data_IF_746661614847
#
_entry.id   IF_746661614847
#
_cell.length_a   1.000
_cell.length_b   1.000
_cell.length_c   1.000
_cell.angle_alpha   90.00
_cell.angle_beta   90.00
_cell.angle_gamma   90.00
#
_symmetry.space_group_name_H-M   'P 1'
#
loop_
_entity.id
_entity.type
_entity.pdbx_description
1 polymer ?
#
# COMPACT_ATOMS: atom_id res chain seq x y z
N UNK A 1 38.14 73.07 16.84
CA UNK A 1 36.97 72.08 16.87
C UNK A 1 37.22 70.47 17.26
N UNK A 2 38.21 70.01 16.98
CA UNK A 2 38.80 68.46 17.26
C UNK A 2 38.79 68.44 19.28
N UNK A 3 39.16 69.48 19.74
CA UNK A 3 38.99 68.82 21.10
C UNK A 3 37.12 69.15 21.74
N UNK A 4 36.40 69.89 20.76
CA UNK A 4 35.08 70.11 21.38
C UNK A 4 34.28 68.60 20.95
N UNK A 5 35.20 68.16 19.75
CA UNK A 5 34.29 66.78 19.59
C UNK A 5 34.54 65.81 20.50
N UNK A 6 35.88 65.57 20.61
CA UNK A 6 36.30 64.78 21.56
C UNK A 6 35.83 64.73 23.19
N UNK A 7 35.42 65.55 23.48
CA UNK A 7 34.32 66.51 24.80
C UNK A 7 33.35 65.80 24.36
N UNK A 8 32.65 66.12 23.71
CA UNK A 8 31.40 65.55 23.35
C UNK A 8 31.19 64.23 22.69
N UNK A 9 32.51 63.69 22.30
CA UNK A 9 32.18 61.77 22.08
C UNK A 9 32.51 61.39 23.49
N UNK A 10 33.18 61.35 24.05
CA UNK A 10 33.86 61.20 25.47
C UNK A 10 32.68 61.56 26.47
N UNK A 11 31.97 62.15 26.95
CA UNK A 11 30.45 62.93 27.31
C UNK A 11 29.38 61.66 26.68
N UNK A 12 29.57 61.46 25.67
CA UNK A 12 28.22 60.84 25.33
C UNK A 12 28.43 59.18 25.35
N UNK A 13 29.92 58.83 25.34
CA UNK A 13 29.95 57.42 25.34
C UNK A 13 30.07 56.89 27.26
N UNK A 14 29.98 57.80 27.81
CA UNK A 14 30.06 57.71 29.07
C UNK A 14 28.42 58.14 29.89
N UNK A 15 27.71 58.68 28.90
CA UNK A 15 25.95 58.35 28.93
C UNK A 15 25.35 57.57 28.66
N UNK A 16 25.92 57.37 27.35
CA UNK A 16 25.30 56.07 27.04
C UNK A 16 25.66 54.90 27.81
N UNK A 17 26.83 54.51 28.24
CA UNK A 17 26.94 53.44 29.19
C UNK A 17 26.08 53.68 30.45
N UNK A 18 26.11 54.74 31.16
CA UNK A 18 24.84 55.02 32.47
C UNK A 18 23.51 54.82 31.53
N UNK A 19 23.27 55.34 30.82
CA UNK A 19 21.86 55.24 30.51
C UNK A 19 21.70 53.55 29.95
N UNK A 20 22.33 52.29 29.39
CA UNK A 20 21.98 50.97 29.56
C UNK A 20 21.94 50.70 31.18
N UNK A 21 21.98 50.97 32.09
CA UNK A 21 21.74 50.29 33.06
C UNK A 21 19.81 51.22 33.56
N UNK A 22 19.33 50.14 33.75
CA UNK A 22 17.93 50.55 33.71
C UNK A 22 17.39 51.24 34.88
N UNK A 23 18.23 51.15 36.04
CA UNK A 23 18.08 52.20 36.94
C UNK A 23 18.12 53.58 36.71
N UNK A 24 19.45 53.77 36.30
CA UNK A 24 19.84 55.27 36.02
C UNK A 24 19.21 55.77 35.14
N UNK A 25 18.73 55.62 33.55
CA UNK A 25 17.66 55.71 32.61
C UNK A 25 16.05 55.99 33.39
N UNK A 26 15.57 55.41 34.04
CA UNK A 26 14.52 55.46 34.39
C UNK A 26 14.63 57.00 35.88
N UNK A 27 15.75 56.66 36.71
CA UNK A 27 16.00 57.73 37.52
C UNK A 27 15.95 58.96 36.52
N UNK A 28 16.92 59.25 35.55
CA UNK A 28 16.64 60.48 35.01
C UNK A 28 15.61 60.80 34.70
N UNK A 29 14.91 59.97 33.50
CA UNK A 29 13.49 60.18 33.07
C UNK A 29 12.92 60.62 34.58
N UNK A 30 12.32 59.83 36.28
CA UNK A 30 11.43 60.53 36.84
C UNK A 30 11.50 61.94 37.30
N UNK A 31 13.31 62.11 37.53
CA UNK A 31 13.93 63.04 37.74
C UNK A 31 13.35 64.03 36.85
N UNK A 32 13.42 64.29 35.65
CA UNK A 32 12.48 65.03 34.34
C UNK A 32 11.11 64.79 34.64
N UNK A 33 10.32 64.27 34.92
CA UNK A 33 8.96 64.56 35.01
C UNK A 33 8.31 65.04 36.48
N UNK A 34 9.17 64.09 37.46
CA UNK A 34 9.22 65.33 38.91
C UNK A 34 9.20 66.65 38.81
N UNK A 35 10.73 67.06 38.14
CA UNK A 35 10.83 68.14 38.36
C UNK A 35 10.43 69.28 36.82
N UNK A 36 9.58 68.70 36.33
CA UNK A 36 8.92 69.25 34.94
C UNK A 36 8.87 71.01 35.54
N UNK A 37 8.39 71.09 36.47
CA UNK A 37 8.18 72.43 36.89
C UNK A 37 9.65 73.53 36.23
N UNK A 38 10.84 73.03 36.69
CA UNK A 38 11.85 73.34 36.64
C UNK A 38 12.15 73.68 35.14
N UNK A 39 11.66 72.34 34.30
CA UNK A 39 11.83 72.24 32.63
C UNK A 39 11.02 73.47 32.37
N UNK A 40 9.75 73.39 32.52
CA UNK A 40 8.86 74.14 31.92
C UNK A 40 9.34 75.94 32.19
N UNK A 41 9.77 76.11 33.44
CA UNK A 41 9.93 77.72 33.75
C UNK A 41 11.09 77.83 33.45
N UNK A 42 12.05 77.09 33.20
CA UNK A 42 13.39 77.26 32.17
C UNK A 42 13.24 77.87 30.61
N UNK A 43 12.36 76.71 30.27
CA UNK A 43 12.18 76.80 28.35
C UNK A 43 11.27 77.90 27.81
N UNK A 44 10.07 77.91 28.88
CA UNK A 44 8.71 78.99 28.49
C UNK A 44 8.87 80.07 29.04
N UNK A 45 9.36 80.81 30.41
CA UNK A 45 9.01 81.84 31.11
C UNK A 45 10.21 82.93 30.63
N UNK A 46 9.29 83.80 30.25
CA UNK A 46 10.18 85.00 29.86
C UNK A 46 10.53 85.92 30.62
N UNK A 47 10.79 85.37 32.15
CA UNK A 47 11.33 86.04 33.31
C UNK A 47 12.92 86.38 33.21
N UNK A 48 13.02 87.78 33.55
CA UNK A 48 14.50 87.80 33.67
C UNK A 48 15.43 86.87 34.39
N UNK A 49 16.67 86.89 33.80
CA UNK A 49 17.92 85.78 34.77
C UNK A 49 17.48 85.67 36.38
N UNK A 50 17.81 86.99 36.76
CA UNK A 50 17.57 86.88 38.18
C UNK A 50 16.71 86.25 38.98
N UNK A 51 15.73 86.25 38.54
CA UNK A 51 14.05 85.84 39.02
C UNK A 51 14.20 84.29 38.69
N UNK A 52 15.47 83.48 37.34
CA UNK A 52 15.05 81.85 37.33
C UNK A 52 16.03 81.63 38.40
N UNK A 53 17.36 82.19 38.91
CA UNK A 53 18.15 81.83 39.67
C UNK A 53 17.39 81.87 41.08
N UNK A 54 17.03 82.42 41.52
CA UNK A 54 16.20 82.26 42.92
C UNK A 54 15.25 81.40 43.26
N UNK A 55 14.74 80.90 41.80
CA UNK A 55 13.61 79.72 42.10
C UNK A 55 14.25 78.78 41.99
N UNK A 56 15.11 78.75 41.08
CA UNK A 56 15.67 77.47 40.99
C UNK A 56 16.91 76.77 42.56
N UNK A 57 17.07 78.19 43.14
CA UNK A 57 17.66 77.91 44.62
C UNK A 57 16.70 77.25 45.55
N UNK A 58 15.21 78.03 45.55
CA UNK A 58 14.64 77.81 46.60
C UNK A 58 14.58 76.09 46.24
N UNK A 59 13.89 75.94 44.88
CA UNK A 59 13.38 74.91 44.45
C UNK A 59 14.22 73.36 44.82
N UNK A 60 15.58 73.70 44.55
CA UNK A 60 16.96 73.22 44.50
C UNK A 60 16.97 72.65 46.31
N UNK A 61 16.61 73.58 47.25
CA UNK A 61 16.66 73.16 48.35
C UNK A 61 15.61 71.97 49.36
N UNK A 62 14.83 71.71 47.99
CA UNK A 62 13.59 70.58 48.21
C UNK A 62 14.13 68.93 47.87
N UNK A 63 15.07 68.45 49.22
CA UNK A 63 16.01 67.58 48.43
C UNK A 63 15.18 65.89 48.53
N UNK A 64 13.40 66.03 48.31
CA UNK A 64 12.78 65.09 48.29
C UNK A 64 12.36 65.22 47.12
N UNK A 65 11.97 66.58 46.67
CA UNK A 65 11.70 66.54 45.39
C UNK A 65 12.78 66.10 44.07
N UNK A 66 13.84 66.64 44.67
CA UNK A 66 15.06 66.55 43.05
C UNK A 66 16.11 65.30 43.45
N UNK A 67 15.85 64.48 44.68
CA UNK A 67 15.97 63.39 44.87
C UNK A 67 15.84 61.85 45.06
N UNK A 68 15.18 62.06 46.28
CA UNK A 68 14.29 61.08 47.10
C UNK A 68 13.02 60.59 46.03
N UNK A 69 12.14 61.05 45.78
CA UNK A 69 10.65 60.87 44.94
C UNK A 69 11.38 59.98 43.58
N UNK A 70 12.11 60.77 43.21
CA UNK A 70 12.64 60.34 41.41
C UNK A 70 13.64 58.81 41.78
N UNK A 71 14.34 58.73 43.01
CA UNK A 71 14.63 57.60 43.13
C UNK A 71 14.08 56.70 43.44
N UNK A 72 12.83 57.01 44.45
CA UNK A 72 12.06 55.74 44.40
C UNK A 72 11.07 54.85 43.60
N UNK A 73 10.88 56.28 42.46
CA UNK A 73 9.80 55.82 41.20
C UNK A 73 10.75 54.99 40.23
N UNK A 74 11.90 55.54 40.16
CA UNK A 74 13.37 54.86 39.64
C UNK A 74 13.23 53.41 40.38
N UNK A 75 13.70 53.13 41.37
CA UNK A 75 13.19 51.90 42.08
C UNK A 75 11.97 51.17 42.07
N UNK A 76 10.97 51.69 42.45
CA UNK A 76 9.98 50.77 41.66
C UNK A 76 9.51 50.60 40.61
N UNK A 77 9.90 51.28 39.69
CA UNK A 77 10.09 51.55 38.40
C UNK A 77 10.48 49.98 37.57
N UNK A 78 12.04 50.10 38.17
CA UNK A 78 12.84 48.75 37.37
C UNK A 78 12.77 47.70 38.28
N UNK A 79 12.08 47.28 39.05
CA UNK A 79 11.58 46.43 40.32
C UNK A 79 10.40 45.60 39.85
N UNK A 80 9.07 47.08 39.24
CA UNK A 80 7.66 46.13 39.03
C UNK A 80 7.47 45.84 37.39
N UNK A 81 8.69 46.62 36.77
CA UNK A 81 8.17 46.55 35.07
C UNK A 81 8.68 45.00 34.93
N UNK A 82 9.74 44.40 35.78
CA UNK A 82 10.35 42.95 35.30
C UNK A 82 8.76 41.88 35.81
N UNK A 83 8.49 42.48 37.29
CA UNK A 83 7.39 41.56 37.63
C UNK A 83 6.05 41.58 36.60
N UNK A 84 6.09 42.43 36.39
CA UNK A 84 4.84 42.97 35.08
C UNK A 84 4.88 42.14 34.08
N UNK A 85 6.04 42.13 33.33
CA UNK A 85 6.67 41.61 32.30
C UNK A 85 6.55 39.75 32.46
N UNK A 86 6.62 39.20 33.61
CA UNK A 86 6.64 37.69 33.78
C UNK A 86 5.26 37.43 33.52
N UNK A 87 4.43 38.03 34.91
CA UNK A 87 3.10 37.95 34.56
C UNK A 87 2.05 37.77 33.08
N UNK A 88 2.68 39.02 32.37
CA UNK A 88 2.24 38.87 31.00
C UNK A 88 2.15 37.94 29.92
N UNK A 89 3.87 37.68 30.31
CA UNK A 89 4.17 36.46 29.42
C UNK A 89 3.74 35.00 29.69
N UNK A 90 3.15 34.87 31.41
CA UNK A 90 2.31 33.90 31.88
C UNK A 90 1.23 33.71 30.72
N UNK A 91 0.51 35.04 31.31
CA UNK A 91 -1.12 35.15 30.23
C UNK A 91 -1.01 34.59 28.79
N UNK A 92 -0.04 35.06 28.09
CA UNK A 92 0.51 34.89 26.92
C UNK A 92 0.71 33.72 26.43
N UNK A 93 1.65 32.78 27.31
CA UNK A 93 1.97 31.54 27.74
C UNK A 93 0.71 31.41 27.55
N UNK A 94 -0.17 30.96 28.24
CA UNK A 94 -2.00 30.21 28.12
C UNK A 94 -2.40 30.63 27.61
N UNK A 95 -2.64 31.35 26.48
CA UNK A 95 -3.13 31.38 24.96
C UNK A 95 -2.32 31.31 24.48
N UNK A 96 -0.96 30.96 23.95
CA UNK A 96 -0.66 30.11 22.91
C UNK A 96 -0.75 28.70 22.83
N UNK A 97 -0.79 28.09 24.01
CA UNK A 97 -0.88 27.04 24.71
C UNK A 97 -2.55 26.65 24.41
N UNK A 98 -4.09 27.42 24.50
CA UNK A 98 -4.83 26.85 23.92
C UNK A 98 -4.85 27.36 22.33
N UNK A 99 -3.77 28.13 21.57
CA UNK A 99 -3.88 28.59 20.54
C UNK A 99 -4.05 26.95 20.15
N UNK A 100 -2.90 26.50 20.22
CA UNK A 100 -2.16 25.67 19.90
C UNK A 100 -2.66 23.95 19.80
N UNK A 101 -3.55 24.11 20.89
CA UNK A 101 -4.69 22.87 21.31
C UNK A 101 -5.65 23.12 19.69
N UNK A 102 -6.49 24.16 20.06
CA UNK A 102 -7.29 24.31 19.03
C UNK A 102 -6.71 24.04 17.46
N UNK A 103 -5.30 24.64 17.25
CA UNK A 103 -4.27 24.35 16.30
C UNK A 103 -4.43 22.92 15.51
N UNK A 104 -3.94 21.96 16.71
CA UNK A 104 -4.38 20.46 16.59
C UNK A 104 -5.29 19.67 16.39
N UNK A 105 -6.63 20.32 17.09
CA UNK A 105 -8.09 19.41 16.71
C UNK A 105 -8.22 19.61 15.66
N UNK A 106 -8.19 20.76 15.18
CA UNK A 106 -8.21 20.99 13.52
C UNK A 106 -7.90 20.29 12.29
N UNK A 107 -6.37 20.08 13.03
CA UNK A 107 -5.60 19.59 12.00
C UNK A 107 -6.01 18.18 11.83
N UNK A 108 -6.22 17.27 13.29
CA UNK A 108 -6.78 15.90 13.27
C UNK A 108 -7.91 15.91 12.70
N UNK A 109 -9.20 16.97 12.79
CA UNK A 109 -10.67 16.69 12.28
C UNK A 109 -10.37 17.01 11.05
N UNK A 110 -9.25 17.63 10.15
CA UNK A 110 -8.96 17.55 8.98
C UNK A 110 -8.62 15.96 8.33
N UNK A 111 -7.46 15.52 9.05
CA UNK A 111 -6.84 14.17 8.45
C UNK A 111 -8.00 12.85 8.67
N UNK A 112 -8.84 13.47 9.37
CA UNK A 112 -10.02 12.55 9.69
C UNK A 112 -11.03 12.03 8.53
N UNK A 113 -11.71 13.71 8.00
CA UNK A 113 -12.21 13.86 6.85
C UNK A 113 -11.57 13.34 5.59
N UNK A 114 -10.17 13.41 5.69
CA UNK A 114 -9.03 12.94 4.16
C UNK A 114 -9.01 11.20 4.39
N UNK A 115 -9.27 10.89 5.77
CA UNK A 115 -8.90 9.47 5.54
C UNK A 115 -10.58 8.72 4.85
N UNK A 116 -11.52 9.37 5.55
CA UNK A 116 -13.24 9.11 5.26
C UNK A 116 -13.26 9.84 3.61
N UNK A 117 -12.87 10.11 2.84
CA UNK A 117 -12.71 10.54 1.72
C UNK A 117 -11.97 9.27 1.09
N UNK A 118 -10.73 9.20 1.63
CA UNK A 118 -10.00 8.03 0.89
C UNK A 118 -10.45 7.31 0.85
N UNK A 119 -11.41 6.32 2.30
CA UNK A 119 -11.86 5.24 2.35
C UNK A 119 -13.86 5.16 1.77
N UNK A 120 -13.92 6.40 1.13
CA UNK A 120 -14.66 6.18 0.35
C UNK A 120 -14.69 6.12 -1.05
N UNK A 121 -13.67 7.05 -1.25
CA UNK A 121 -12.98 6.74 -2.90
C UNK A 121 -12.78 4.92 -3.54
N UNK A 122 -11.78 4.56 -1.96
CA UNK A 122 -11.66 3.13 -2.17
C UNK A 122 -12.74 1.99 -2.35
N UNK A 123 -13.91 2.39 -2.01
CA UNK A 123 -14.73 1.81 -2.20
C UNK A 123 -15.83 1.99 -3.36
N UNK A 124 -15.84 3.00 -4.03
CA UNK A 124 -16.12 3.61 -5.28
C UNK A 124 -15.07 2.66 -6.56
N UNK A 125 -13.95 2.26 -6.30
CA UNK A 125 -12.83 1.52 -6.85
C UNK A 125 -13.08 0.52 -7.11
N UNK A 126 -13.32 -0.15 -5.74
CA UNK A 126 -13.66 -1.80 -5.73
C UNK A 126 -14.60 -1.58 -6.53
N UNK A 127 -16.43 -1.19 -6.15
CA UNK A 127 -17.41 -1.03 -7.14
C UNK A 127 -16.96 -1.50 -8.66
N UNK A 128 -16.33 -0.41 -8.77
CA UNK A 128 -15.84 -0.19 -10.17
C UNK A 128 -15.26 -1.20 -10.88
N UNK A 129 -14.48 -1.55 -9.74
CA UNK A 129 -13.80 -2.88 -10.65
C UNK A 129 -13.91 -3.95 -10.46
N UNK A 130 -15.17 -4.18 -9.29
CA UNK A 130 -16.23 -5.59 -9.56
C UNK A 130 -17.30 -5.69 -10.53
N UNK A 131 -17.51 -3.93 -11.24
CA UNK A 131 -18.70 -4.27 -12.45
C UNK A 131 -17.46 -4.10 -13.38
N UNK A 132 -16.57 -3.88 -13.62
CA UNK A 132 -15.99 -4.21 -14.83
C UNK A 132 -15.32 -5.94 -15.22
N UNK A 133 -14.98 -6.53 -13.88
CA UNK A 133 -14.68 -7.83 -14.12
C UNK A 133 -15.85 -8.85 -14.21
N UNK A 134 -17.06 -8.04 -13.80
CA UNK A 134 -18.24 -8.93 -14.07
C UNK A 134 -19.18 -8.16 -15.50
N UNK A 135 -18.66 -7.53 -16.28
CA UNK A 135 -18.79 -6.98 -17.09
C UNK A 135 -18.11 -7.96 -18.54
N UNK A 136 -16.26 -8.05 -17.50
CA UNK A 136 -15.87 -9.03 -18.55
C UNK A 136 -16.13 -10.50 -18.37
N UNK A 137 -16.73 -10.70 -17.31
CA UNK A 137 -17.02 -12.47 -17.03
C UNK A 137 -17.91 -12.47 -17.97
N UNK A 138 -19.14 -11.38 -17.89
CA UNK A 138 -20.42 -11.66 -18.92
C UNK A 138 -20.18 -11.58 -20.38
N UNK A 139 -18.64 -10.83 -20.83
CA UNK A 139 -18.59 -11.20 -22.34
C UNK A 139 -17.96 -12.61 -22.37
N UNK A 140 -17.15 -12.90 -21.21
CA UNK A 140 -16.63 -14.13 -21.59
C UNK A 140 -17.94 -15.57 -21.91
N UNK A 141 -18.45 -15.54 -21.05
CA UNK A 141 -19.42 -16.43 -21.02
C UNK A 141 -20.27 -16.33 -22.38
N UNK A 142 -21.03 -15.04 -22.86
CA UNK A 142 -21.15 -14.67 -23.81
C UNK A 142 -20.81 -15.41 -25.59
N UNK A 143 -19.15 -15.33 -25.12
CA UNK A 143 -18.08 -16.06 -26.59
C UNK A 143 -18.18 -17.26 -26.29
N UNK A 144 -17.93 -17.97 -24.85
CA UNK A 144 -17.96 -19.39 -24.88
C UNK A 144 -19.36 -19.86 -25.23
N UNK A 145 -19.80 -19.48 -24.93
CA UNK A 145 -21.99 -19.86 -25.44
C UNK A 145 -21.84 -19.98 -26.95
N UNK A 146 -21.46 -18.67 -27.72
CA UNK A 146 -21.19 -18.71 -28.98
C UNK A 146 -20.56 -19.82 -29.84
N UNK A 147 -19.20 -19.70 -28.87
CA UNK A 147 -18.30 -21.61 -29.13
C UNK A 147 -19.18 -22.52 -28.92
N UNK A 148 -19.66 -22.96 -28.15
CA UNK A 148 -20.43 -23.66 -27.79
C UNK A 148 -21.69 -24.20 -28.79
N UNK A 149 -22.04 -23.22 -29.11
CA UNK A 149 -23.31 -23.24 -30.15
C UNK A 149 -22.66 -23.76 -31.59
N UNK A 150 -21.72 -22.73 -31.63
CA UNK A 150 -20.99 -23.53 -33.03
C UNK A 150 -20.28 -24.77 -33.16
N UNK A 151 -19.51 -25.19 -31.91
CA UNK A 151 -19.17 -26.94 -31.74
C UNK A 151 -20.33 -27.60 -32.08
N UNK A 152 -21.06 -27.11 -31.10
CA UNK A 152 -22.41 -28.25 -31.24
C UNK A 152 -23.22 -28.46 -32.57
N UNK A 153 -23.22 -27.04 -33.60
CA UNK A 153 -23.69 -27.26 -35.27
C UNK A 153 -22.72 -27.70 -35.76
N UNK A 154 -21.41 -28.09 -35.37
CA UNK A 154 -20.21 -28.67 -36.30
C UNK A 154 -20.11 -29.58 -36.21
N UNK A 155 -20.54 -30.47 -34.84
CA UNK A 155 -20.76 -31.46 -34.52
C UNK A 155 -22.51 -32.53 -34.82
N UNK A 156 -23.38 -31.49 -34.61
CA UNK A 156 -24.45 -31.79 -35.52
C UNK A 156 -24.38 -31.67 -36.93
N UNK A 157 -23.76 -31.08 -37.96
CA UNK A 157 -23.18 -31.09 -39.38
C UNK A 157 -22.57 -32.55 -39.52
N UNK A 158 -21.23 -32.43 -38.41
CA UNK A 158 -20.57 -33.92 -38.67
C UNK A 158 -21.59 -35.37 -38.69
N UNK A 159 -22.81 -35.39 -37.34
CA UNK A 159 -23.82 -36.57 -36.93
C UNK A 159 -24.44 -36.60 -38.31
N UNK A 160 -24.93 -35.41 -39.07
CA UNK A 160 -25.77 -35.84 -40.12
C UNK A 160 -24.83 -36.33 -41.52
N UNK A 161 -23.65 -36.01 -41.64
CA UNK A 161 -22.62 -36.03 -42.46
C UNK A 161 -22.16 -37.53 -42.15
N UNK A 162 -22.22 -37.67 -41.21
CA UNK A 162 -22.34 -39.25 -40.51
C UNK A 162 -23.90 -39.83 -40.23
N UNK A 163 -24.94 -39.72 -40.85
CA UNK A 163 -25.83 -40.81 -41.15
C UNK A 163 -25.02 -41.34 -42.51
N UNK A 164 -24.50 -41.91 -41.91
CA UNK A 164 -23.97 -43.45 -42.60
C UNK A 164 -25.30 -44.66 -41.77
N UNK A 165 -26.33 -44.27 -42.81
CA UNK A 165 -26.99 -45.68 -43.05
C UNK A 165 -26.71 -46.72 -43.86
N UNK A 166 -24.71 -47.04 -43.76
CA UNK A 166 -24.24 -47.63 -43.88
C UNK A 166 -22.86 -48.08 -43.32
N UNK A 167 -22.38 -47.90 -42.24
CA UNK A 167 -21.56 -49.17 -41.61
C UNK A 167 -21.77 -50.43 -40.77
N UNK A 168 -22.68 -50.75 -41.94
CA UNK A 168 -22.50 -52.34 -41.35
C UNK A 168 -21.02 -52.54 -41.53
N UNK A 169 -20.66 -52.91 -40.75
CA UNK A 169 -19.67 -53.78 -40.05
C UNK A 169 -19.71 -55.33 -41.32
N UNK A 170 -19.71 -55.56 -42.57
CA UNK A 170 -19.36 -56.21 -43.47
C UNK A 170 -17.88 -56.71 -43.65
N UNK A 171 -17.25 -57.86 -43.37
CA UNK A 171 -17.49 -58.74 -44.05
C UNK A 171 -15.87 -58.90 -44.41
N UNK A 172 -15.22 -60.03 -43.82
CA UNK A 172 -14.17 -60.67 -44.06
C UNK A 172 -12.91 -60.54 -43.97
N UNK A 173 -12.72 -59.33 -44.18
CA UNK A 173 -11.14 -58.87 -43.97
C UNK A 173 -10.40 -58.30 -42.67
N UNK A 174 -11.59 -57.87 -41.77
CA UNK A 174 -11.33 -57.70 -40.49
C UNK A 174 -10.75 -58.44 -39.16
N UNK A 175 -11.39 -59.51 -39.35
CA UNK A 175 -10.97 -60.67 -38.43
C UNK A 175 -9.98 -61.27 -38.35
N UNK A 176 -9.24 -61.28 -40.01
CA UNK A 176 -7.53 -61.91 -40.08
C UNK A 176 -6.45 -60.78 -39.78
N UNK A 177 -7.00 -59.89 -39.66
CA UNK A 177 -5.56 -58.72 -38.82
C UNK A 177 -6.19 -58.76 -36.86
N UNK A 178 -6.99 -58.59 -36.50
CA UNK A 178 -6.88 -58.76 -35.77
C UNK A 178 -6.98 -60.52 -35.00
N UNK A 179 -7.00 -61.45 -35.55
CA UNK A 179 -6.73 -62.99 -35.43
C UNK A 179 -4.98 -62.90 -35.32
N UNK A 180 -4.21 -62.08 -36.34
CA UNK A 180 -2.60 -62.44 -36.35
C UNK A 180 -2.11 -61.62 -35.03
N UNK A 181 -2.92 -60.56 -34.99
CA UNK A 181 -2.51 -59.17 -33.42
C UNK A 181 -2.56 -60.59 -32.53
N UNK A 182 -3.93 -61.20 -32.04
CA UNK A 182 -4.14 -62.04 -30.84
C UNK A 182 -2.91 -63.47 -31.26
N UNK A 183 -2.74 -63.58 -31.94
CA UNK A 183 -1.48 -64.72 -32.43
C UNK A 183 -0.49 -64.51 -32.02
N UNK A 184 -0.36 -62.93 -32.52
CA UNK A 184 1.08 -62.55 -32.07
C UNK A 184 0.93 -62.34 -30.36
N UNK A 185 0.11 -61.84 -29.73
CA UNK A 185 -0.03 -61.42 -28.15
C UNK A 185 0.09 -62.41 -27.23
N UNK A 186 -0.73 -63.68 -27.85
CA UNK A 186 -0.46 -65.10 -27.11
C UNK A 186 1.03 -65.50 -27.45
N UNK A 187 1.67 -65.79 -28.33
CA UNK A 187 2.44 -66.18 -28.88
C UNK A 187 4.23 -65.44 -28.00
N UNK A 188 3.67 -64.39 -27.53
CA UNK A 188 4.49 -63.28 -27.21
C UNK A 188 3.84 -63.55 -25.19
N UNK A 189 3.19 -64.00 -24.99
CA UNK A 189 2.62 -63.99 -23.25
C UNK A 189 2.32 -62.63 -23.11
N UNK A 190 1.93 -61.86 -24.00
CA UNK A 190 1.03 -60.32 -23.88
C UNK A 190 -0.16 -59.99 -23.82
N UNK A 191 -0.89 -61.19 -23.86
CA UNK A 191 -2.43 -61.62 -23.98
C UNK A 191 -2.99 -61.12 -22.82
N UNK A 192 -2.52 -61.61 -21.61
CA UNK A 192 -3.50 -61.33 -20.42
C UNK A 192 -3.31 -60.01 -20.12
N UNK A 193 -2.08 -59.46 -20.13
CA UNK A 193 -1.45 -58.43 -19.76
C UNK A 193 -1.94 -56.97 -20.18
N UNK A 194 -2.39 -57.17 -21.50
CA UNK A 194 -3.01 -56.23 -22.66
C UNK A 194 -4.55 -56.40 -22.22
N UNK A 195 -5.32 -57.17 -21.58
CA UNK A 195 -6.55 -57.39 -21.26
C UNK A 195 -6.46 -56.67 -19.83
N UNK A 196 -5.70 -56.93 -19.10
CA UNK A 196 -5.79 -56.36 -17.63
C UNK A 196 -5.42 -54.61 -17.31
N UNK A 197 -4.33 -54.18 -18.45
CA UNK A 197 -4.50 -52.76 -18.83
C UNK A 197 -5.81 -51.80 -19.44
N UNK A 198 -6.63 -53.30 -20.51
CA UNK A 198 -7.74 -52.62 -20.80
C UNK A 198 -8.76 -52.48 -20.17
N UNK A 199 -9.13 -53.73 -19.29
CA UNK A 199 -9.88 -53.43 -17.92
C UNK A 199 -10.03 -52.35 -17.37
N UNK A 200 -8.79 -51.86 -17.03
CA UNK A 200 -8.33 -50.58 -15.77
C UNK A 200 -9.02 -49.54 -16.61
N UNK A 201 -8.67 -49.18 -17.84
CA UNK A 201 -8.75 -48.20 -18.42
C UNK A 201 -10.37 -48.17 -19.17
N UNK A 202 -10.34 -48.85 -19.75
CA UNK A 202 -11.91 -48.84 -20.32
C UNK A 202 -12.96 -49.40 -19.38
N UNK A 203 -12.92 -49.98 -18.18
CA UNK A 203 -14.35 -50.39 -17.46
C UNK A 203 -14.02 -49.34 -16.06
N UNK A 204 -12.98 -49.68 -15.65
CA UNK A 204 -12.72 -48.94 -14.43
C UNK A 204 -12.75 -47.58 -14.69
N UNK A 205 -12.72 -46.56 -15.47
CA UNK A 205 -12.66 -45.21 -16.40
C UNK A 205 -11.39 -44.73 -15.53
N UNK A 206 -9.89 -45.24 -14.41
CA UNK A 206 -8.79 -45.06 -14.45
C UNK A 206 -8.04 -45.16 -15.58
N UNK A 207 -7.09 -43.52 -15.06
CA UNK A 207 -6.29 -43.42 -16.32
C UNK A 207 -4.88 -43.95 -15.52
N UNK A 208 -4.72 -44.88 -14.58
CA UNK A 208 -3.56 -45.63 -13.73
C UNK A 208 -3.70 -46.65 -14.09
N UNK A 209 -3.03 -47.29 -15.04
CA UNK A 209 -1.88 -48.82 -14.71
C UNK A 209 -1.47 -48.97 -13.41
N UNK A 210 -1.92 -50.86 -12.91
CA UNK A 210 -1.40 -51.09 -12.02
C UNK A 210 0.38 -50.81 -11.40
N UNK A 211 0.55 -50.75 -10.49
CA UNK A 211 2.31 -51.23 -10.36
C UNK A 211 3.02 -52.14 -10.93
N UNK A 212 3.74 -51.55 -12.14
CA UNK A 212 4.10 -52.90 -13.00
C UNK A 212 5.87 -53.32 -12.26
N UNK A 213 5.75 -54.44 -12.50
CA UNK A 213 6.97 -54.78 -11.38
C UNK A 213 8.03 -54.70 -12.94
N UNK A 214 9.29 -54.61 -12.68
CA UNK A 214 10.75 -54.68 -13.53
C UNK A 214 10.05 -55.48 -14.87
N UNK A 215 9.94 -57.09 -14.91
CA UNK A 215 9.40 -57.64 -15.78
C UNK A 215 8.07 -57.77 -16.78
N UNK A 216 7.32 -56.48 -16.01
CA UNK A 216 6.41 -55.55 -16.61
C UNK A 216 6.65 -54.88 -17.76
N UNK A 217 7.60 -53.47 -17.06
CA UNK A 217 7.89 -52.74 -17.76
C UNK A 217 8.45 -53.38 -19.55
N UNK A 218 9.05 -54.59 -19.59
CA UNK A 218 9.58 -54.80 -21.29
C UNK A 218 8.41 -55.41 -21.68
N UNK A 219 6.98 -55.84 -21.39
CA UNK A 219 6.26 -56.29 -21.80
C UNK A 219 5.50 -55.09 -22.37
N UNK A 220 5.14 -54.14 -21.52
CA UNK A 220 4.26 -53.21 -21.97
C UNK A 220 4.96 -52.29 -23.26
N UNK A 221 6.71 -52.23 -23.23
CA UNK A 221 7.53 -51.61 -24.32
C UNK A 221 6.69 -52.48 -25.57
N UNK A 222 6.58 -54.08 -25.62
CA UNK A 222 6.17 -54.74 -26.68
C UNK A 222 4.55 -54.21 -26.81
N UNK A 223 3.93 -54.16 -25.84
CA UNK A 223 2.39 -53.70 -26.76
C UNK A 223 2.68 -52.25 -27.24
N UNK A 224 3.36 -51.33 -26.47
CA UNK A 224 3.67 -50.04 -27.66
C UNK A 224 4.05 -50.25 -29.16
N UNK A 225 4.87 -51.02 -28.88
CA UNK A 225 5.47 -51.94 -30.48
C UNK A 225 4.16 -52.32 -31.10
N UNK A 226 2.76 -53.22 -30.72
CA UNK A 226 2.04 -53.55 -31.51
C UNK A 226 0.94 -52.55 -31.35
N UNK A 227 1.30 -51.13 -30.96
CA UNK A 227 0.28 -50.19 -31.22
C UNK A 227 -0.92 -50.10 -30.44
N UNK A 228 -1.02 -51.06 -29.07
CA UNK A 228 -2.41 -51.24 -28.40
C UNK A 228 -2.32 -50.36 -27.67
N UNK A 229 -1.64 -49.48 -26.37
CA UNK A 229 -1.17 -49.00 -25.71
C UNK A 229 0.20 -47.61 -25.78
N UNK A 230 -0.35 -46.64 -25.54
CA UNK A 230 0.49 -45.13 -24.99
C UNK A 230 0.62 -44.86 -24.14
N UNK A 231 2.04 -44.91 -24.31
CA UNK A 231 2.29 -43.65 -22.80
C UNK A 231 1.95 -42.16 -22.23
N UNK A 232 1.08 -41.78 -21.65
CA UNK A 232 0.45 -40.72 -21.04
C UNK A 232 1.55 -39.33 -20.55
N UNK A 233 1.95 -38.75 -21.22
CA UNK A 233 3.38 -37.67 -20.95
C UNK A 233 2.91 -37.43 -19.64
N UNK A 234 3.85 -37.45 -18.81
CA UNK A 234 3.29 -36.81 -17.05
C UNK A 234 4.67 -36.16 -16.67
N UNK A 235 4.11 -35.07 -16.45
CA UNK A 235 5.47 -33.75 -16.10
C UNK A 235 6.69 -34.20 -15.01
N UNK A 236 8.16 -34.42 -15.96
CA UNK A 236 8.89 -34.11 -14.94
C UNK A 236 9.50 -34.73 -13.59
N UNK A 237 7.92 -35.36 -13.23
CA UNK A 237 8.52 -36.02 -11.29
C UNK A 237 8.27 -37.48 -10.77
N UNK A 238 8.49 -38.32 -11.79
CA UNK A 238 8.14 -39.27 -11.51
C UNK A 238 8.68 -41.02 -12.60
N UNK A 239 9.98 -41.17 -12.53
CA UNK A 239 11.16 -41.64 -13.92
C UNK A 239 10.08 -42.98 -13.51
N UNK A 240 9.70 -43.20 -12.38
CA UNK A 240 9.16 -44.93 -12.12
C UNK A 240 7.39 -45.12 -12.41
N UNK A 241 6.35 -44.70 -12.79
CA UNK A 241 5.63 -44.35 -12.63
C UNK A 241 4.93 -44.10 -14.07
N UNK A 242 5.33 -45.05 -15.34
CA UNK A 242 4.75 -44.75 -16.68
C UNK A 242 3.07 -44.75 -16.75
N UNK A 243 2.49 -43.66 -16.66
CA UNK A 243 1.12 -43.97 -16.90
C UNK A 243 0.47 -44.31 -18.36
N UNK A 244 0.24 -45.21 -18.56
CA UNK A 244 -0.59 -45.73 -20.21
C UNK A 244 -1.89 -46.17 -20.11
N UNK A 245 -2.22 -45.67 -21.71
CA UNK A 245 -3.72 -45.67 -21.77
C UNK A 245 -3.41 -46.89 -23.15
N UNK A 246 -4.94 -47.18 -23.72
CA UNK A 246 -4.99 -48.25 -24.66
C UNK A 246 -5.09 -46.88 -26.10
N UNK A 247 -5.20 -47.42 -26.30
CA UNK A 247 -5.13 -46.57 -28.59
C UNK A 247 -6.54 -47.18 -28.83
N UNK A 248 -7.05 -46.63 -29.58
CA UNK A 248 -7.99 -46.89 -30.63
C UNK A 248 -7.74 -48.06 -31.25
N UNK A 249 -6.41 -48.61 -31.41
CA UNK A 249 -6.45 -49.68 -31.89
C UNK A 249 -6.70 -50.83 -31.20
N UNK A 250 -6.24 -50.53 -30.12
CA UNK A 250 -6.73 -51.44 -28.72
C UNK A 250 -7.59 -51.67 -28.11
N UNK A 251 -8.62 -50.69 -28.40
CA UNK A 251 -9.93 -50.81 -27.64
C UNK A 251 -10.31 -51.45 -28.59
N UNK A 252 -10.60 -51.30 -29.86
CA UNK A 252 -11.06 -52.21 -31.31
C UNK A 252 -10.60 -53.62 -30.71
N UNK A 253 -9.62 -54.05 -30.76
CA UNK A 253 -8.79 -55.07 -30.67
C UNK A 253 -9.88 -55.94 -28.98
N UNK A 254 -9.95 -54.77 -27.97
CA UNK A 254 -10.38 -55.44 -27.02
C UNK A 254 -12.04 -55.45 -27.18
N UNK A 255 -12.40 -54.45 -27.73
CA UNK A 255 -14.02 -54.89 -28.37
C UNK A 255 -14.81 -56.51 -29.17
N UNK A 256 -13.66 -56.78 -30.20
CA UNK A 256 -13.20 -57.90 -30.61
C UNK A 256 -13.14 -59.09 -29.78
N UNK A 257 -12.30 -59.23 -28.91
CA UNK A 257 -11.89 -60.10 -27.76
C UNK A 257 -12.87 -60.49 -26.88
N UNK A 258 -13.83 -59.56 -26.53
CA UNK A 258 -15.21 -59.04 -25.76
C UNK A 258 -16.51 -59.79 -27.03
N UNK A 259 -16.09 -59.23 -27.56
CA UNK A 259 -17.50 -60.21 -28.62
C UNK A 259 -17.64 -61.49 -29.22
N UNK A 260 -16.03 -62.44 -29.63
CA UNK A 260 -15.87 -63.23 -29.88
C UNK A 260 -15.94 -64.33 -28.46
N UNK A 261 -16.01 -63.85 -27.57
CA UNK A 261 -16.05 -64.33 -25.87
C UNK A 261 -14.73 -65.29 -26.00
N UNK A 262 -13.68 -64.86 -26.29
CA UNK A 262 -12.47 -65.48 -25.65
C UNK A 262 -11.95 -65.24 -24.46
N UNK A 263 -12.70 -64.33 -23.83
CA UNK A 263 -12.63 -64.45 -22.41
C UNK A 263 -12.34 -66.23 -21.70
N UNK A 264 -13.18 -67.01 -21.83
CA UNK A 264 -13.37 -68.21 -21.62
C UNK A 264 -12.12 -69.49 -21.13
N UNK A 265 -10.72 -68.60 -21.59
CA UNK A 265 -9.45 -69.46 -21.66
C UNK A 265 -8.66 -69.12 -19.78
N UNK A 266 -9.54 -68.30 -19.31
CA UNK A 266 -8.71 -68.07 -17.90
C UNK A 266 -9.26 -69.04 -16.39
N UNK A 267 -10.27 -70.44 -17.08
CA UNK A 267 -10.52 -71.27 -16.02
C UNK A 267 -9.55 -72.61 -16.12
#
# INVERSE_FOLDING_TARGET
METLSKIFNSINDNLSERLKNPFFSSFFISWIIINYKIWFFLMFDGAAFLYKEQYIDKWSSEILNVLIYPFISALTYTLLLPVISLKLDELLKINKIKRNAIKLEIKEEKLKRKLSIAATQRKIEEEISGANEMSQLRNTNKTLNAELTKLKEQVADLTEKNTWDDFSFGGDSGDSAFEQKIKGLKENGLFDQFLEIAEQNLVEHSPYAPSLDGNSKKKIYLLENFDLVEKLFDGELDEFRGNYTVTEAGKGLFNYILKKDLFKSKK
#
